data_IF_471812457195
#
_entry.id   IF_471812457195
#
_cell.length_a   1.000
_cell.length_b   1.000
_cell.length_c   1.000
_cell.angle_alpha   90.00
_cell.angle_beta   90.00
_cell.angle_gamma   90.00
#
_symmetry.space_group_name_H-M   'P 1'
#
loop_
_entity.id
_entity.type
_entity.pdbx_description
1 polymer ?
#
# COMPACT_ATOMS: atom_id res chain seq x y z
N UNK A 1 -20.77 26.81 78.00
CA UNK A 1 -21.33 25.94 77.25
C UNK A 1 -21.17 25.65 75.79
N UNK A 2 -19.89 25.44 75.29
CA UNK A 2 -20.09 25.37 73.77
C UNK A 2 -20.47 23.99 72.98
N UNK A 3 -21.21 24.04 71.87
CA UNK A 3 -21.34 22.69 71.73
C UNK A 3 -20.43 22.91 70.61
N UNK A 4 -19.65 21.70 70.04
CA UNK A 4 -18.56 21.24 69.00
C UNK A 4 -19.10 20.97 68.40
N UNK A 5 -19.46 21.11 67.33
CA UNK A 5 -20.10 20.36 65.36
C UNK A 5 -19.01 19.96 65.25
N UNK A 6 -19.06 18.29 64.99
CA UNK A 6 -17.79 17.57 64.21
C UNK A 6 -18.26 17.61 62.11
N UNK A 7 -17.48 18.53 61.57
CA UNK A 7 -17.89 18.35 60.49
C UNK A 7 -17.51 16.68 59.82
N UNK A 8 -18.43 15.88 59.60
CA UNK A 8 -18.00 15.06 58.93
C UNK A 8 -17.56 14.70 57.27
N UNK A 9 -16.05 14.97 56.92
CA UNK A 9 -15.69 14.91 55.79
C UNK A 9 -16.18 13.81 54.58
N UNK A 10 -17.14 13.56 53.82
CA UNK A 10 -17.48 12.56 53.15
C UNK A 10 -16.19 12.63 51.70
N UNK A 11 -15.10 11.88 51.57
CA UNK A 11 -14.53 11.38 50.60
C UNK A 11 -15.27 10.78 49.87
N UNK A 12 -15.58 11.15 48.35
CA UNK A 12 -16.29 10.53 47.31
C UNK A 12 -15.49 10.48 46.61
N UNK A 13 -14.81 9.30 46.70
CA UNK A 13 -13.67 8.29 45.62
C UNK A 13 -14.23 8.22 44.31
N UNK A 14 -14.24 9.65 43.31
CA UNK A 14 -14.48 9.29 42.32
C UNK A 14 -13.64 8.00 41.42
N UNK A 15 -14.08 7.15 41.71
CA UNK A 15 -13.63 6.05 40.34
C UNK A 15 -13.14 6.18 39.16
N UNK A 16 -12.10 6.56 38.25
CA UNK A 16 -11.98 6.58 36.96
C UNK A 16 -12.27 5.20 36.43
N UNK A 17 -13.79 5.12 36.25
CA UNK A 17 -13.94 3.85 34.88
C UNK A 17 -13.80 4.03 33.86
N UNK A 18 -12.25 3.29 33.67
CA UNK A 18 -11.72 3.52 32.50
C UNK A 18 -12.96 2.79 31.47
N UNK A 19 -13.32 3.35 30.63
CA UNK A 19 -14.44 2.24 29.05
C UNK A 19 -13.61 1.36 29.21
N UNK A 20 -13.61 -0.16 29.65
CA UNK A 20 -13.16 -1.52 29.26
C UNK A 20 -13.60 -1.04 27.21
N UNK A 21 -12.25 -0.94 27.01
CA UNK A 21 -12.18 -0.82 25.44
C UNK A 21 -12.20 -2.30 25.24
N UNK A 22 -13.14 -2.91 24.86
CA UNK A 22 -13.77 -4.50 24.25
C UNK A 22 -12.44 -5.19 23.88
N UNK A 23 -11.70 -6.17 24.87
CA UNK A 23 -10.78 -6.93 24.53
C UNK A 23 -11.14 -7.42 22.74
N UNK A 24 -9.97 -7.01 22.07
CA UNK A 24 -10.19 -7.39 20.90
C UNK A 24 -10.61 -8.87 20.51
N UNK A 25 -11.68 -9.26 19.70
CA UNK A 25 -12.12 -10.36 19.81
C UNK A 25 -10.90 -11.08 18.86
N UNK A 26 -10.23 -12.18 19.63
CA UNK A 26 -9.19 -12.69 18.81
C UNK A 26 -9.72 -13.65 17.48
N UNK A 27 -9.12 -13.09 16.46
CA UNK A 27 -9.40 -13.86 15.44
C UNK A 27 -8.24 -13.57 14.56
N UNK A 28 -7.60 -15.19 14.64
CA UNK A 28 -6.64 -15.01 13.31
C UNK A 28 -7.11 -14.54 11.72
N UNK A 29 -6.49 -14.40 11.24
CA UNK A 29 -6.56 -14.02 9.75
C UNK A 29 -7.85 -13.16 9.93
N UNK A 30 -7.38 -11.35 9.92
CA UNK A 30 -8.29 -10.09 10.00
C UNK A 30 -8.77 -9.70 8.74
N UNK A 31 -9.66 -8.85 8.27
CA UNK A 31 -9.66 -8.40 7.20
C UNK A 31 -10.50 -7.05 7.97
N UNK A 32 -9.75 -5.93 7.71
CA UNK A 32 -10.11 -4.49 8.12
C UNK A 32 -10.51 -4.32 6.76
N UNK A 33 -11.84 -2.45 6.72
CA UNK A 33 -11.58 -1.40 6.02
C UNK A 33 -10.60 -0.18 5.96
N UNK A 34 -10.36 0.08 4.94
CA UNK A 34 -10.29 1.78 4.54
C UNK A 34 -11.51 2.43 4.22
N UNK A 35 -12.10 3.14 4.54
CA UNK A 35 -13.08 3.99 4.50
C UNK A 35 -13.19 5.25 4.81
N UNK A 36 -12.22 6.21 5.40
CA UNK A 36 -12.11 7.41 5.38
C UNK A 36 -12.48 8.18 3.99
N UNK A 37 -12.02 7.97 3.16
CA UNK A 37 -12.27 8.26 2.08
C UNK A 37 -13.34 8.24 1.31
N UNK A 38 -13.27 8.82 0.00
CA UNK A 38 -14.59 7.93 -1.24
C UNK A 38 -13.72 6.29 -1.62
N UNK A 39 -13.08 5.84 -1.44
CA UNK A 39 -12.68 4.42 -1.36
C UNK A 39 -12.81 3.67 -0.16
N UNK A 40 -13.51 2.72 -0.15
CA UNK A 40 -13.90 1.60 0.30
C UNK A 40 -13.29 0.29 0.08
N UNK A 41 -11.77 -0.15 0.77
CA UNK A 41 -10.90 -1.20 0.22
C UNK A 41 -11.11 -2.12 1.72
N UNK A 42 -11.01 -3.24 1.56
CA UNK A 42 -10.77 -4.58 2.51
C UNK A 42 -9.41 -4.79 2.15
N UNK A 43 -8.32 -4.65 3.41
CA UNK A 43 -7.46 -5.32 3.78
C UNK A 43 -7.01 -6.22 4.55
N UNK A 44 -6.20 -6.93 4.82
CA UNK A 44 -6.04 -8.58 5.28
C UNK A 44 -4.73 -8.50 6.11
N UNK A 45 -4.55 -9.33 6.86
CA UNK A 45 -3.15 -9.35 7.51
C UNK A 45 -2.28 -10.54 7.08
N UNK A 46 -2.54 -11.16 5.90
CA UNK A 46 -2.27 -12.21 5.14
C UNK A 46 -2.11 -11.94 3.84
N UNK A 47 -1.96 -11.00 3.72
CA UNK A 47 -1.30 -10.34 2.08
C UNK A 47 -2.84 -9.84 1.31
N UNK A 48 -3.74 -10.50 1.60
CA UNK A 48 -5.30 -9.77 0.72
C UNK A 48 -5.76 -8.63 0.78
N UNK A 49 -5.71 -7.75 -0.33
CA UNK A 49 -6.96 -6.62 -0.07
C UNK A 49 -7.64 -6.65 -1.43
N UNK A 50 -8.88 -6.16 -0.80
CA UNK A 50 -9.82 -6.00 -2.37
C UNK A 50 -10.93 -7.34 -1.76
N UNK A 51 -10.82 -7.98 -0.85
CA UNK A 51 -11.54 -8.93 -0.50
C UNK A 51 -12.27 -9.14 0.61
N UNK A 52 -13.73 -8.95 0.56
CA UNK A 52 -14.02 -9.37 2.13
C UNK A 52 -13.71 -10.86 2.67
N UNK A 53 -14.37 -10.51 4.13
CA UNK A 53 -14.26 -12.25 4.40
C UNK A 53 -15.17 -12.89 4.06
N UNK A 54 -16.17 -12.79 3.49
CA UNK A 54 -17.27 -13.48 2.80
C UNK A 54 -16.56 -14.39 1.41
N UNK A 55 -15.79 -13.98 0.90
CA UNK A 55 -14.76 -13.76 0.03
C UNK A 55 -15.93 -13.52 -1.74
N UNK A 56 -16.31 -11.99 -1.30
CA UNK A 56 -16.78 -11.42 -2.32
C UNK A 56 -15.82 -10.08 -2.48
N UNK A 57 -16.23 -9.15 -3.74
CA UNK A 57 -15.31 -7.95 -4.05
C UNK A 57 -15.41 -6.91 -2.81
N UNK A 58 -14.12 -6.38 -2.32
CA UNK A 58 -13.98 -5.80 -1.37
C UNK A 58 -13.36 -4.53 -1.74
N UNK A 59 -12.87 -4.12 -2.89
CA UNK A 59 -13.12 -2.25 -2.93
C UNK A 59 -14.87 -2.04 -3.78
N UNK A 60 -14.67 -1.09 -3.14
CA UNK A 60 -16.04 -0.38 -3.90
C UNK A 60 -15.55 1.49 -3.49
N UNK A 61 -16.08 1.86 -4.76
CA UNK A 61 -15.84 3.21 -5.27
C UNK A 61 -16.97 3.48 -6.38
N UNK A 62 -17.85 5.52 -5.98
CA UNK A 62 -17.89 5.49 -4.73
C UNK A 62 -18.22 4.73 -3.65
N UNK A 63 -17.73 5.50 -2.37
CA UNK A 63 -17.78 4.47 -1.08
C UNK A 63 -19.50 4.98 -0.67
N UNK A 64 -20.23 3.73 -0.78
CA UNK A 64 -21.43 3.29 -0.53
C UNK A 64 -22.57 3.28 -1.71
N UNK A 65 -21.57 3.42 -2.94
CA UNK A 65 -22.67 3.01 -4.18
C UNK A 65 -22.76 1.86 -4.46
N UNK A 66 -21.97 1.11 -3.40
CA UNK A 66 -22.07 -1.09 -4.27
C UNK A 66 -21.26 -1.29 -5.21
N UNK A 67 -20.63 0.03 -5.80
CA UNK A 67 -19.88 -0.57 -7.39
C UNK A 67 -18.89 -0.74 -6.73
N UNK A 68 -18.31 -2.02 -7.48
CA UNK A 68 -16.89 -2.90 -6.85
C UNK A 68 -16.39 -2.89 -8.12
N UNK A 69 -14.60 -3.04 -7.41
CA UNK A 69 -13.56 -2.82 -8.68
C UNK A 69 -12.40 -3.80 -8.23
N UNK A 70 -12.84 -3.95 -7.11
CA UNK A 70 -12.09 -5.54 -7.01
C UNK A 70 -12.23 -6.44 -6.11
N UNK A 71 -12.21 -7.75 -6.27
CA UNK A 71 -12.47 -8.84 -6.02
C UNK A 71 -11.51 -9.48 -5.36
N UNK A 72 -10.25 -9.59 -5.36
CA UNK A 72 -9.59 -9.60 -4.39
C UNK A 72 -7.81 -9.36 -5.27
N UNK A 73 -7.15 -9.20 -4.33
CA UNK A 73 -5.13 -9.17 -5.17
C UNK A 73 -4.56 -8.98 -3.72
N UNK A 74 -3.60 -8.70 -4.20
CA UNK A 74 -2.29 -9.49 -2.69
C UNK A 74 -0.82 -9.65 -3.76
N UNK A 75 0.36 -9.47 -3.03
CA UNK A 75 2.08 -9.28 -3.11
C UNK A 75 1.93 -11.02 -3.31
N UNK A 76 2.98 -10.91 -4.42
CA UNK A 76 3.50 -12.37 -4.74
C UNK A 76 5.21 -11.93 -4.59
N UNK A 77 5.91 -12.72 -4.17
CA UNK A 77 7.67 -12.63 -3.86
C UNK A 77 7.91 -13.74 -4.42
N UNK A 78 8.96 -13.77 -5.65
CA UNK A 78 9.41 -14.79 -5.82
C UNK A 78 10.67 -15.07 -5.94
N UNK A 79 11.82 -15.99 -5.99
CA UNK A 79 13.09 -16.04 -5.67
C UNK A 79 13.69 -17.40 -6.23
N UNK A 80 14.78 -17.27 -6.48
CA UNK A 80 15.45 -19.02 -6.91
C UNK A 80 16.23 -19.13 -5.74
N UNK A 81 16.21 -20.75 -5.63
CA UNK A 81 17.03 -21.72 -4.41
C UNK A 81 17.56 -22.47 -4.95
N UNK A 82 18.57 -22.29 -5.14
CA UNK A 82 19.53 -23.62 -6.09
C UNK A 82 18.88 -24.08 -7.37
N UNK A 83 18.08 -25.25 -7.72
CA UNK A 83 17.71 -25.52 -8.99
C UNK A 83 15.85 -25.18 -8.82
N UNK A 84 15.58 -24.58 -7.73
CA UNK A 84 14.15 -24.51 -7.66
C UNK A 84 13.25 -23.24 -7.76
N UNK A 85 13.05 -22.96 -8.36
CA UNK A 85 11.76 -21.49 -7.81
C UNK A 85 11.20 -21.19 -6.89
N UNK A 86 11.11 -20.36 -6.05
CA UNK A 86 9.82 -20.44 -5.10
C UNK A 86 9.13 -19.28 -5.29
N UNK A 87 7.45 -19.54 -4.82
CA UNK A 87 7.18 -18.09 -5.29
C UNK A 87 5.59 -18.38 -4.12
N UNK A 88 6.01 -16.76 -3.20
CA UNK A 88 4.86 -17.24 -2.12
C UNK A 88 3.53 -15.64 -2.61
N UNK A 89 2.08 -16.13 -2.56
CA UNK A 89 1.28 -15.02 -2.81
C UNK A 89 0.45 -14.72 -1.50
N UNK A 90 0.06 -13.73 -1.64
CA UNK A 90 -0.85 -13.02 -0.92
C UNK A 90 -2.42 -13.03 -1.71
N UNK A 91 -2.54 -13.23 -3.24
CA UNK A 91 -3.51 -14.15 -3.97
C UNK A 91 -3.41 -14.44 -4.81
N UNK A 92 -3.97 -15.66 -5.11
CA UNK A 92 -4.13 -16.43 -6.23
C UNK A 92 -5.60 -15.88 -7.03
N UNK A 93 -5.31 -15.60 -8.43
CA UNK A 93 -6.58 -15.12 -9.15
C UNK A 93 -7.18 -16.69 -9.27
N UNK A 94 -7.11 -18.13 -9.12
CA UNK A 94 -7.89 -18.75 -9.80
C UNK A 94 -8.77 -19.00 -8.69
N UNK A 95 -8.15 -19.47 -7.63
CA UNK A 95 -9.52 -19.65 -6.17
C UNK A 95 -9.43 -18.54 -5.07
N UNK A 96 -8.50 -17.25 -5.24
CA UNK A 96 -8.24 -16.42 -4.04
C UNK A 96 -7.53 -17.29 -2.69
N UNK A 97 -6.22 -17.88 -3.44
CA UNK A 97 -5.63 -18.63 -2.57
C UNK A 97 -4.38 -17.78 -1.59
N UNK A 98 -4.15 -17.64 -0.82
CA UNK A 98 -2.72 -17.24 0.39
C UNK A 98 -2.02 -18.04 0.79
N UNK A 99 -0.70 -17.82 1.03
CA UNK A 99 0.19 -18.54 1.62
C UNK A 99 0.59 -17.83 3.08
N UNK A 100 0.43 -16.57 2.84
CA UNK A 100 0.88 -15.77 4.28
C UNK A 100 0.43 -15.99 5.51
N UNK A 101 0.94 -15.66 6.75
CA UNK A 101 -0.42 -16.20 8.33
C UNK A 101 0.20 -14.84 8.55
N UNK A 102 -0.54 -14.16 9.90
CA UNK A 102 -0.39 -13.23 10.55
C UNK A 102 0.84 -13.27 11.72
N UNK A 103 1.93 -12.33 11.96
CA UNK A 103 2.77 -11.90 12.64
C UNK A 103 4.25 -12.09 12.13
N UNK A 104 4.92 -11.75 13.29
CA UNK A 104 6.19 -12.35 12.97
C UNK A 104 6.99 -14.13 12.81
N UNK A 105 8.23 -14.11 12.27
CA UNK A 105 8.42 -14.97 12.04
C UNK A 105 8.42 -16.62 13.27
N UNK A 106 8.53 -15.89 14.02
CA UNK A 106 8.60 -16.80 15.73
C UNK A 106 6.85 -16.50 16.32
N UNK A 107 6.29 -15.86 15.44
CA UNK A 107 4.83 -15.15 16.79
C UNK A 107 3.82 -16.41 16.09
N UNK A 108 3.12 -17.06 16.82
CA UNK A 108 1.54 -17.34 16.43
C UNK A 108 0.77 -16.85 15.76
N UNK A 109 0.30 -17.12 14.42
CA UNK A 109 -0.69 -16.66 14.35
C UNK A 109 -1.92 -16.58 14.73
N UNK A 110 -1.90 -16.90 16.10
CA UNK A 110 -3.25 -16.79 17.54
C UNK A 110 -2.41 -15.49 17.98
N UNK A 111 -1.39 -14.61 17.80
CA UNK A 111 -0.93 -14.18 19.16
C UNK A 111 -1.94 -12.80 18.82
N UNK A 112 -1.99 -12.32 20.36
CA UNK A 112 -2.65 -11.16 20.78
C UNK A 112 -2.41 -9.89 19.25
N UNK A 113 -1.18 -9.96 19.60
CA UNK A 113 -0.30 -8.66 18.53
C UNK A 113 -0.30 -8.75 17.02
N UNK A 114 -0.53 -10.10 16.85
CA UNK A 114 -0.76 -10.73 15.31
C UNK A 114 -2.10 -9.98 14.45
N UNK A 115 -2.50 -9.00 14.96
CA UNK A 115 -3.88 -8.13 14.27
C UNK A 115 -3.09 -6.92 13.74
N UNK A 116 -4.17 -6.38 12.88
CA UNK A 116 -4.08 -5.15 11.94
C UNK A 116 -4.40 -3.91 12.74
N UNK A 117 -3.35 -3.59 13.16
CA UNK A 117 -3.46 -1.59 13.66
C UNK A 117 -3.95 -0.81 12.85
N UNK A 118 -5.19 -0.38 13.58
CA UNK A 118 -5.79 0.97 12.80
C UNK A 118 -5.22 1.96 13.27
N UNK A 119 -5.12 3.11 12.89
CA UNK A 119 -5.49 4.80 13.61
C UNK A 119 -6.71 5.08 13.43
N UNK A 120 -7.16 5.84 14.45
CA UNK A 120 -6.73 6.27 15.44
C UNK A 120 -6.64 5.06 17.04
N UNK A 121 -7.73 3.84 16.48
CA UNK A 121 -7.52 2.42 17.48
C UNK A 121 -8.04 1.49 16.39
N UNK A 122 -6.75 0.43 17.28
CA UNK A 122 -5.85 0.55 18.25
C UNK A 122 -4.73 0.47 17.25
N UNK A 123 -3.96 2.05 17.53
CA UNK A 123 -2.86 2.40 17.40
C UNK A 123 -1.71 3.12 18.48
N UNK A 124 -0.61 3.53 17.95
CA UNK A 124 0.58 2.50 17.40
C UNK A 124 0.76 1.05 17.68
N UNK A 125 1.15 0.68 17.09
CA UNK A 125 1.37 -1.04 17.14
C UNK A 125 2.74 -0.84 18.40
N UNK A 126 2.56 -1.61 19.15
CA UNK A 126 3.78 -1.89 20.31
C UNK A 126 4.78 -1.83 19.97
N UNK A 127 5.90 -1.07 19.83
CA UNK A 127 7.53 -0.73 20.12
C UNK A 127 8.53 -1.91 19.91
N UNK A 128 7.91 -2.12 21.39
CA UNK A 128 8.42 -3.33 21.93
C UNK A 128 8.85 -4.86 21.28
N UNK A 129 7.52 -4.97 20.97
CA UNK A 129 7.45 -6.47 19.53
C UNK A 129 7.34 -6.20 18.50
N UNK A 130 7.38 -4.96 18.06
CA UNK A 130 7.25 -4.67 16.63
C UNK A 130 8.33 -3.16 16.06
N UNK A 131 9.52 -3.36 16.15
CA UNK A 131 10.70 -2.51 16.27
C UNK A 131 10.25 -1.49 14.96
N UNK A 132 9.86 -2.64 13.91
CA UNK A 132 9.53 -1.44 13.02
C UNK A 132 8.09 -1.18 12.55
N UNK A 133 7.33 -0.99 13.38
CA UNK A 133 6.09 -0.10 13.20
C UNK A 133 6.15 1.15 13.22
N UNK A 134 5.61 1.33 12.64
CA UNK A 134 5.20 3.10 12.39
C UNK A 134 4.69 3.85 13.77
N UNK A 135 4.94 4.71 14.33
CA UNK A 135 4.80 5.32 15.82
C UNK A 135 3.78 6.32 15.46
N UNK A 136 4.01 7.01 14.19
CA UNK A 136 3.62 8.18 13.98
C UNK A 136 2.39 8.21 12.31
N UNK A 137 1.26 8.31 12.65
CA UNK A 137 0.51 8.38 11.39
C UNK A 137 0.71 9.33 10.68
N UNK A 138 0.77 8.98 9.33
CA UNK A 138 1.33 10.04 8.15
C UNK A 138 -0.29 9.98 7.35
N UNK A 139 -1.11 9.49 7.63
CA UNK A 139 -2.53 10.10 6.76
C UNK A 139 -3.75 10.22 7.21
N UNK A 140 -5.00 10.40 7.25
CA UNK A 140 -6.60 10.44 7.97
C UNK A 140 -6.64 9.00 8.51
N UNK A 141 -6.20 7.54 7.86
CA UNK A 141 -6.73 6.72 8.05
C UNK A 141 -5.56 5.93 7.72
N UNK A 142 -4.63 5.69 8.71
CA UNK A 142 -3.39 4.31 8.35
C UNK A 142 -4.00 2.76 9.15
N UNK A 143 -3.04 2.49 8.69
CA UNK A 143 -3.59 0.63 8.78
C UNK A 143 -2.15 -0.15 8.71
N UNK A 144 -1.59 -0.75 9.86
CA UNK A 144 -0.36 -1.53 9.88
C UNK A 144 -0.73 -2.93 10.15
N UNK A 145 -0.16 -3.48 9.97
CA UNK A 145 0.10 -5.73 10.19
C UNK A 145 1.65 -5.90 9.83
N UNK A 146 2.20 -6.76 10.27
CA UNK A 146 3.25 -8.05 9.79
C UNK A 146 2.52 -9.23 9.92
N UNK A 147 3.11 -9.96 8.28
CA UNK A 147 2.87 -11.71 8.53
C UNK A 147 3.82 -12.45 7.96
N UNK A 148 4.15 -13.48 7.54
CA UNK A 148 4.87 -14.35 6.34
C UNK A 148 4.57 -15.60 5.87
N UNK A 149 5.77 -15.75 5.21
CA UNK A 149 5.55 -16.95 4.68
C UNK A 149 5.74 -18.45 5.07
N UNK A 150 5.95 -18.42 6.43
CA UNK A 150 6.83 -19.43 6.91
C UNK A 150 6.18 -21.25 7.54
N UNK A 151 4.53 -20.68 7.38
CA UNK A 151 3.38 -21.77 7.99
C UNK A 151 2.96 -22.74 6.93
N UNK A 152 4.27 -23.72 6.67
CA UNK A 152 4.01 -24.53 5.50
C UNK A 152 2.74 -25.34 5.48
N UNK A 153 1.94 -25.37 6.63
CA UNK A 153 0.68 -25.80 6.21
C UNK A 153 -0.57 -24.50 5.48
N UNK A 154 0.23 -23.50 4.98
CA UNK A 154 -0.86 -22.53 4.19
C UNK A 154 0.09 -22.79 2.72
N UNK A 155 1.20 -23.43 2.12
CA UNK A 155 1.90 -23.95 1.04
C UNK A 155 0.54 -24.94 0.65
N UNK A 156 0.75 -24.81 -0.94
CA UNK A 156 0.27 -25.93 -1.46
C UNK A 156 1.38 -27.25 -1.43
N UNK A 157 0.89 -28.10 -0.74
CA UNK A 157 1.58 -29.14 -0.97
C UNK A 157 2.41 -30.09 -2.07
N UNK A 158 3.77 -30.14 -2.30
CA UNK A 158 4.62 -30.41 -3.46
C UNK A 158 4.43 -29.82 -4.56
N UNK A 159 4.04 -28.63 -4.45
CA UNK A 159 4.58 -27.17 -5.09
C UNK A 159 5.27 -25.98 -4.42
N UNK A 160 4.67 -25.61 -3.54
CA UNK A 160 5.07 -24.22 -2.62
C UNK A 160 5.75 -24.49 -1.59
N UNK A 161 6.44 -23.96 -1.21
CA UNK A 161 7.11 -23.94 0.64
C UNK A 161 7.35 -22.85 0.83
N UNK A 162 7.93 -22.22 1.77
CA UNK A 162 8.58 -21.18 2.67
C UNK A 162 9.62 -20.33 1.82
N UNK A 163 9.85 -19.55 1.83
CA UNK A 163 10.88 -18.58 1.18
C UNK A 163 11.53 -17.96 2.58
N UNK A 164 10.84 -17.64 3.88
CA UNK A 164 11.53 -17.01 4.46
C UNK A 164 11.59 -15.37 4.56
N UNK A 165 10.27 -15.30 4.84
CA UNK A 165 10.08 -13.56 3.78
C UNK A 165 8.89 -13.32 5.39
N UNK A 166 9.30 -12.26 5.82
CA UNK A 166 8.15 -11.23 6.84
C UNK A 166 8.19 -10.09 5.86
N UNK A 167 6.68 -9.68 5.47
CA UNK A 167 6.13 -8.25 5.41
C UNK A 167 5.17 -8.02 5.80
N UNK A 168 5.91 -6.10 6.00
CA UNK A 168 5.49 -5.39 6.63
C UNK A 168 4.54 -4.32 6.12
N UNK A 169 3.19 -4.53 6.30
CA UNK A 169 2.14 -3.55 5.02
C UNK A 169 1.83 -2.39 5.91
N UNK A 170 2.02 -1.35 5.30
CA UNK A 170 1.05 -0.17 5.56
C UNK A 170 0.53 0.16 4.46
N UNK A 171 -0.87 0.59 5.42
CA UNK A 171 -1.94 1.35 3.89
C UNK A 171 -2.00 2.65 4.56
N UNK A 172 -2.01 4.06 3.86
CA UNK A 172 -2.55 5.19 4.05
C UNK A 172 -3.77 5.33 3.31
N UNK A 173 -4.54 6.26 3.67
CA UNK A 173 -5.69 7.22 2.95
C UNK A 173 -5.82 7.86 3.70
N UNK A 174 -6.05 9.61 2.70
CA UNK A 174 -6.46 10.59 2.63
C UNK A 174 -7.93 11.24 2.58
N UNK A 175 -8.16 11.92 2.67
CA UNK A 175 -9.74 12.89 2.46
C UNK A 175 -9.90 14.07 2.34
N UNK A 176 -8.77 14.49 1.47
CA UNK A 176 -8.90 15.88 0.73
C UNK A 176 -9.25 15.60 -0.61
N UNK A 177 -9.65 16.94 -1.23
CA UNK A 177 -10.42 17.13 -2.54
C UNK A 177 -9.75 16.28 -3.26
N UNK A 178 -8.47 16.53 -3.66
CA UNK A 178 -7.33 15.41 -4.44
C UNK A 178 -6.97 14.85 -4.24
N UNK A 179 -7.34 13.71 -2.83
CA UNK A 179 -7.03 12.29 -2.96
C UNK A 179 -7.44 11.51 -2.27
N UNK A 180 -9.11 11.81 -2.00
CA UNK A 180 -10.58 11.18 -1.61
C UNK A 180 -10.35 9.79 -2.53
N UNK A 181 -9.97 9.90 -3.59
CA UNK A 181 -10.12 8.38 -4.40
C UNK A 181 -8.70 7.73 -5.02
N UNK A 182 -7.94 8.10 -4.04
CA UNK A 182 -6.34 7.30 -4.14
C UNK A 182 -6.27 6.30 -2.49
N UNK A 183 -5.68 4.75 -2.91
CA UNK A 183 -5.31 4.51 -1.24
C UNK A 183 -3.55 4.22 -1.59
N UNK A 184 -3.35 4.23 -0.52
CA UNK A 184 -1.71 3.91 -0.83
C UNK A 184 -1.36 2.24 -0.08
N UNK A 185 -0.59 1.33 -0.59
CA UNK A 185 -0.08 0.01 0.15
C UNK A 185 1.63 0.02 0.08
N UNK A 186 1.93 0.26 0.60
CA UNK A 186 3.09 0.32 1.31
C UNK A 186 3.59 -0.98 1.88
N UNK A 187 4.69 -2.25 1.17
CA UNK A 187 5.00 -3.17 1.50
C UNK A 187 7.00 -3.03 1.92
N UNK A 188 7.15 -4.03 3.40
CA UNK A 188 8.77 -3.67 3.25
C UNK A 188 9.16 -5.26 3.50
N UNK A 189 9.88 -5.88 2.87
CA UNK A 189 10.02 -7.48 2.24
C UNK A 189 11.15 -8.03 3.18
N UNK A 190 11.28 -8.04 4.37
CA UNK A 190 12.58 -8.76 5.33
C UNK A 190 12.47 -10.12 5.28
N UNK A 191 13.81 -10.42 4.62
CA UNK A 191 14.57 -11.46 4.58
C UNK A 191 14.63 -12.13 5.33
N UNK A 192 13.92 -13.40 6.32
CA UNK A 192 14.22 -13.81 7.58
C UNK A 192 15.20 -15.20 7.41
N UNK A 193 15.13 -15.73 6.27
CA UNK A 193 15.57 -16.88 6.17
C UNK A 193 17.30 -17.34 6.35
N UNK A 194 17.64 -16.58 6.65
CA UNK A 194 19.12 -16.71 7.63
C UNK A 194 20.18 -16.61 6.10
N UNK A 195 19.48 -16.78 4.40
CA UNK A 195 20.58 -16.67 3.83
C UNK A 195 19.91 -15.80 2.77
N UNK A 196 20.88 -15.09 1.70
CA UNK A 196 21.08 -14.59 0.75
C UNK A 196 20.07 -15.33 -0.34
N UNK A 197 18.73 -13.89 -0.71
CA UNK A 197 17.64 -14.44 -1.42
C UNK A 197 18.63 -13.89 -3.16
N UNK A 198 18.40 -14.54 -3.90
CA UNK A 198 18.50 -14.30 -5.55
C UNK A 198 18.05 -14.30 -6.31
N UNK A 199 17.94 -13.48 -7.20
CA UNK A 199 16.68 -13.24 -8.40
C UNK A 199 15.65 -13.12 -7.83
N UNK A 200 15.42 -12.08 -6.71
CA UNK A 200 14.19 -12.09 -6.30
C UNK A 200 12.89 -11.19 -7.26
N UNK A 201 12.13 -11.14 -7.39
CA UNK A 201 10.91 -10.40 -8.06
C UNK A 201 10.15 -9.60 -6.66
N UNK A 202 9.61 -9.14 -7.11
CA UNK A 202 8.20 -8.58 -6.47
C UNK A 202 6.98 -8.16 -7.28
N UNK A 203 5.84 -8.73 -7.22
CA UNK A 203 4.98 -8.01 -7.80
C UNK A 203 3.23 -8.11 -7.17
N UNK A 204 2.38 -7.31 -7.80
CA UNK A 204 1.35 -7.21 -7.05
C UNK A 204 0.36 -7.49 -7.99
N UNK A 205 -0.74 -8.69 -7.64
CA UNK A 205 -1.42 -9.80 -8.49
C UNK A 205 -2.83 -9.10 -8.53
N UNK A 206 -3.38 -8.48 -9.21
CA UNK A 206 -4.89 -7.95 -9.42
C UNK A 206 -6.27 -8.60 -10.10
N UNK A 207 -7.12 -8.94 -9.30
CA UNK A 207 -8.15 -9.54 -9.79
C UNK A 207 -9.31 -8.66 -9.52
N UNK A 208 -9.20 -7.57 -10.47
CA UNK A 208 -10.10 -6.26 -10.76
C UNK A 208 -11.42 -6.88 -10.84
N UNK A 209 -12.93 -6.82 -10.70
CA UNK A 209 -14.12 -7.01 -10.80
C UNK A 209 -14.89 -5.62 -11.11
N UNK A 210 -14.81 -4.99 -12.21
CA UNK A 210 -15.81 -3.76 -12.54
C UNK A 210 -16.55 -4.57 -13.18
N UNK A 211 -18.13 -4.41 -12.28
CA UNK A 211 -19.42 -4.48 -12.37
C UNK A 211 -19.64 -6.22 -12.08
N UNK A 212 -20.12 -6.29 -13.71
CA UNK A 212 -20.52 -7.50 -13.60
C UNK A 212 -20.06 -8.29 -14.46
N UNK A 213 -18.63 -9.24 -13.80
CA UNK A 213 -17.81 -10.08 -14.36
C UNK A 213 -18.08 -11.80 -14.59
N UNK A 214 -19.36 -12.15 -13.62
CA UNK A 214 -19.92 -13.32 -14.56
C UNK A 214 -20.26 -13.65 -15.71
N UNK A 215 -19.12 -14.72 -16.29
CA UNK A 215 -20.06 -15.79 -17.53
C UNK A 215 -19.47 -14.52 -18.61
N UNK A 216 -21.01 -14.77 -19.80
CA UNK A 216 -20.54 -13.93 -20.70
C UNK A 216 -20.60 -12.16 -20.57
N UNK A 217 -21.07 -12.00 -19.44
CA UNK A 217 -21.03 -10.37 -19.04
C UNK A 217 -19.53 -9.97 -19.09
N UNK A 218 -18.39 -10.67 -18.61
CA UNK A 218 -17.29 -10.34 -18.69
C UNK A 218 -16.72 -9.08 -19.54
N UNK A 219 -16.05 -8.13 -19.15
CA UNK A 219 -15.81 -6.72 -20.30
C UNK A 219 -14.83 -6.26 -20.12
N UNK A 220 -14.13 -6.64 -18.38
CA UNK A 220 -13.25 -5.36 -18.21
C UNK A 220 -11.70 -5.79 -19.46
N UNK A 221 -10.93 -4.38 -19.43
CA UNK A 221 -9.89 -4.00 -20.38
C UNK A 221 -8.75 -3.39 -19.52
N UNK A 222 -8.28 -4.22 -19.82
CA UNK A 222 -6.15 -3.87 -19.25
C UNK A 222 -5.64 -3.11 -19.62
N UNK A 223 -4.73 -2.34 -19.87
CA UNK A 223 -3.43 -1.85 -20.49
C UNK A 223 -2.54 -1.12 -19.41
N UNK A 224 -0.84 -0.90 -19.61
CA UNK A 224 -0.22 -0.65 -19.37
C UNK A 224 0.29 0.46 -19.88
N UNK A 225 1.38 1.42 -18.77
CA UNK A 225 2.30 2.74 -19.64
C UNK A 225 3.58 2.19 -18.65
N UNK A 226 4.70 1.75 -19.15
CA UNK A 226 5.70 1.80 -19.05
C UNK A 226 6.32 3.44 -18.69
N UNK A 227 6.24 4.00 -20.02
CA UNK A 227 6.56 5.55 -19.72
C UNK A 227 5.68 6.32 -21.26
N UNK A 228 5.11 7.17 -20.83
CA UNK A 228 4.42 7.99 -21.65
C UNK A 228 3.64 9.35 -21.23
N UNK A 229 3.83 10.33 -22.32
CA UNK A 229 3.48 12.10 -22.18
C UNK A 229 2.02 11.95 -22.56
N UNK A 230 1.74 12.89 -21.54
CA UNK A 230 -0.01 13.27 -22.00
C UNK A 230 0.44 14.73 -22.07
N UNK A 231 -0.30 15.33 -23.12
CA UNK A 231 -0.92 17.13 -22.95
C UNK A 231 -2.29 17.30 -22.77
N UNK A 232 -2.74 17.43 -21.26
CA UNK A 232 -3.79 17.82 -21.04
C UNK A 232 -4.00 18.94 -20.16
N UNK A 233 -5.28 20.08 -21.35
CA UNK A 233 -5.24 21.10 -20.93
C UNK A 233 -3.85 21.95 -20.85
N UNK A 234 -2.97 22.08 -21.63
CA UNK A 234 -2.17 22.49 -22.22
C UNK A 234 -0.78 22.24 -20.64
N UNK A 235 -0.82 21.14 -20.21
CA UNK A 235 -0.03 20.83 -19.03
C UNK A 235 0.56 19.52 -19.16
N UNK A 236 2.00 19.15 -19.59
CA UNK A 236 2.85 18.24 -19.96
C UNK A 236 2.84 17.35 -18.54
N UNK A 237 2.08 15.99 -18.64
CA UNK A 237 2.31 14.58 -17.66
C UNK A 237 2.99 13.58 -18.24
N UNK A 238 4.20 13.54 -17.40
CA UNK A 238 4.58 12.49 -17.64
C UNK A 238 4.05 11.40 -16.48
N UNK A 239 3.84 9.83 -17.17
CA UNK A 239 3.42 8.70 -16.39
C UNK A 239 3.98 7.62 -16.50
N UNK A 240 4.38 6.92 -15.80
CA UNK A 240 5.19 5.36 -15.70
C UNK A 240 4.79 4.60 -14.74
N UNK A 241 4.90 4.01 -14.73
CA UNK A 241 4.59 2.27 -14.11
C UNK A 241 3.55 1.88 -13.88
N UNK A 242 2.19 2.73 -14.71
CA UNK A 242 1.22 2.69 -14.48
C UNK A 242 0.03 1.09 -14.90
N UNK A 243 -0.16 0.39 -14.26
CA UNK A 243 -0.88 -0.77 -14.82
C UNK A 243 -2.67 -0.05 -14.39
N UNK A 244 -3.66 -0.95 -15.14
CA UNK A 244 -5.20 0.30 -15.27
C UNK A 244 -6.32 -0.97 -15.95
N UNK A 245 -7.07 -1.06 -15.77
CA UNK A 245 -8.55 -1.73 -16.57
C UNK A 245 -9.76 -0.77 -15.94
N UNK A 246 -10.71 -0.85 -16.86
CA UNK A 246 -11.65 -0.31 -17.08
C UNK A 246 -12.95 -1.34 -17.99
N UNK A 247 -14.46 -1.15 -17.91
CA UNK A 247 -14.93 -1.58 -19.04
C UNK A 247 -16.02 -0.72 -19.57
N UNK A 248 -16.38 -1.18 -20.80
CA UNK A 248 -16.84 -0.45 -21.70
C UNK A 248 -18.40 -0.12 -21.42
N UNK A 249 -18.88 -1.37 -21.22
CA UNK A 249 -20.51 -1.22 -21.01
C UNK A 249 -21.23 -0.55 -19.98
N UNK A 250 -22.30 -0.10 -19.68
CA UNK A 250 -22.98 0.18 -18.84
C UNK A 250 -23.33 -0.79 -17.20
N UNK A 251 -23.21 -0.31 -16.11
CA UNK A 251 -23.75 -1.30 -14.91
C UNK A 251 -25.04 -1.27 -14.55
N UNK A 252 -25.74 -1.97 -14.48
CA UNK A 252 -27.31 -1.74 -14.05
C UNK A 252 -26.95 -1.00 -12.45
N UNK A 253 -27.49 0.10 -12.39
CA UNK A 253 -27.83 0.94 -10.93
C UNK A 253 -26.77 1.69 -10.95
N UNK A 254 -25.32 1.94 -11.84
CA UNK A 254 -24.20 2.94 -11.70
C UNK A 254 -24.61 4.06 -12.26
N UNK A 255 -24.12 4.74 -11.71
CA UNK A 255 -24.46 6.42 -12.15
C UNK A 255 -23.12 6.57 -13.15
N UNK A 256 -21.99 5.94 -13.29
CA UNK A 256 -21.08 6.05 -14.06
C UNK A 256 -20.05 4.54 -14.50
N UNK A 257 -19.13 4.24 -14.95
CA UNK A 257 -18.33 3.18 -14.85
C UNK A 257 -17.00 3.88 -15.00
N UNK A 258 -16.35 4.20 -14.31
CA UNK A 258 -15.06 4.43 -14.24
C UNK A 258 -13.52 3.06 -14.44
N UNK A 259 -12.93 3.87 -13.76
CA UNK A 259 -11.15 2.77 -13.99
C UNK A 259 -10.64 2.90 -12.89
N UNK A 260 -9.63 1.73 -12.64
CA UNK A 260 -8.70 1.33 -11.65
C UNK A 260 -7.41 1.84 -12.23
N UNK A 261 -6.72 2.37 -11.31
CA UNK A 261 -4.96 2.34 -12.33
C UNK A 261 -4.36 2.04 -10.39
N UNK A 262 -3.43 1.35 -11.21
CA UNK A 262 -2.22 0.66 -9.71
C UNK A 262 -0.81 1.62 -10.39
N UNK A 263 -0.38 2.38 -9.43
CA UNK A 263 0.87 3.05 -10.06
C UNK A 263 2.15 2.42 -9.10
N UNK A 264 3.69 2.09 -9.91
CA UNK A 264 4.25 1.63 -9.03
C UNK A 264 5.35 2.56 -8.83
N UNK A 265 4.93 3.36 -7.65
CA UNK A 265 5.69 4.78 -6.85
C UNK A 265 7.03 4.23 -5.96
N UNK A 266 6.91 3.48 -5.76
CA UNK A 266 8.27 3.00 -5.03
C UNK A 266 9.03 1.12 -5.48
N UNK A 267 10.08 1.02 -5.88
CA UNK A 267 10.34 -0.47 -6.18
C UNK A 267 11.39 -0.66 -5.77
N UNK A 268 12.33 -2.18 -5.21
CA UNK A 268 13.49 -2.25 -4.70
C UNK A 268 14.52 -1.41 -5.73
N UNK A 269 15.44 -0.70 -4.77
CA UNK A 269 16.88 0.00 -5.35
C UNK A 269 17.25 -0.90 -6.74
N UNK A 270 17.57 0.03 -7.61
CA UNK A 270 18.60 -0.43 -8.43
C UNK A 270 19.78 -0.20 -8.02
N UNK A 271 20.51 -0.11 -6.93
CA UNK A 271 21.84 0.63 -6.45
C UNK A 271 23.13 -0.82 -7.19
N UNK A 272 23.95 0.02 -8.18
CA UNK A 272 24.52 -0.73 -9.04
C UNK A 272 26.16 -0.18 -8.21
N UNK A 273 27.26 -0.34 -8.12
CA UNK A 273 28.64 0.22 -7.72
C UNK A 273 28.79 0.25 -8.96
N UNK A 274 29.19 1.75 -8.42
CA UNK A 274 30.10 2.63 -9.70
C UNK A 274 29.17 2.90 -10.68
N UNK A 275 27.98 2.53 -10.54
CA UNK A 275 26.71 3.44 -11.46
C UNK A 275 26.53 5.12 -10.80
N UNK A 276 25.62 5.97 -11.68
CA UNK A 276 25.27 6.85 -10.84
C UNK A 276 23.93 6.48 -12.19
N UNK A 277 23.24 6.76 -11.81
CA UNK A 277 21.61 6.41 -12.97
C UNK A 277 21.10 7.39 -13.10
N UNK A 278 20.59 7.69 -12.10
CA UNK A 278 19.78 9.39 -12.26
C UNK A 278 20.27 10.58 -12.67
N UNK A 279 21.73 10.03 -12.70
CA UNK A 279 22.70 11.45 -12.96
C UNK A 279 22.88 12.67 -12.04
N UNK A 280 22.79 12.24 -10.49
CA UNK A 280 22.66 12.89 -9.51
C UNK A 280 24.02 13.70 -9.33
N UNK A 281 24.75 13.02 -9.94
CA UNK A 281 26.35 12.98 -9.68
C UNK A 281 26.88 11.95 -7.96
N UNK A 282 25.88 11.67 -7.43
CA UNK A 282 26.40 10.72 -6.55
C UNK A 282 26.24 9.14 -7.08
N UNK A 283 27.57 8.28 -6.75
CA UNK A 283 27.61 6.83 -7.52
C UNK A 283 26.30 6.09 -6.66
N UNK A 284 25.42 5.03 -6.93
CA UNK A 284 24.16 4.75 -6.65
C UNK A 284 24.39 3.95 -5.12
N UNK A 285 25.93 3.50 -5.17
CA UNK A 285 26.03 2.47 -3.44
C UNK A 285 26.19 3.35 -2.72
N UNK A 286 26.57 4.78 -2.71
CA UNK A 286 26.28 5.71 -1.77
C UNK A 286 25.32 6.78 -1.51
N UNK A 287 24.11 6.23 -1.96
CA UNK A 287 22.80 7.36 -2.01
C UNK A 287 22.21 6.54 -0.61
N UNK A 288 22.92 5.68 0.08
CA UNK A 288 22.26 5.31 1.48
C UNK A 288 23.01 5.93 2.55
N UNK A 289 24.07 6.58 2.72
CA UNK A 289 25.18 6.28 3.57
C UNK A 289 25.64 7.86 3.47
N UNK A 290 24.41 8.44 4.88
CA UNK A 290 24.66 9.56 5.44
C UNK A 290 26.21 10.23 6.34
N UNK A 291 27.04 9.24 5.66
CA UNK A 291 28.53 9.65 6.02
C UNK A 291 28.94 9.65 4.90
N UNK A 292 28.88 9.79 3.98
CA UNK A 292 29.25 10.34 2.36
C UNK A 292 28.38 11.61 2.23
N UNK A 293 27.13 11.87 2.11
CA UNK A 293 26.45 12.84 1.87
C UNK A 293 27.30 14.11 3.11
N UNK A 294 27.37 13.57 4.43
CA UNK A 294 27.68 14.57 5.44
C UNK A 294 29.72 15.02 4.90
N UNK A 295 30.21 14.25 4.21
CA UNK A 295 31.61 14.83 3.57
C UNK A 295 31.99 15.18 2.52
N UNK A 296 30.92 14.58 1.54
CA UNK A 296 31.13 15.01 -0.03
C UNK A 296 30.28 15.58 -0.58
N UNK A 297 28.90 16.23 0.27
CA UNK A 297 28.19 16.61 -0.91
C UNK A 297 27.93 18.25 0.30
N UNK A 298 27.98 19.56 -0.50
CA UNK A 298 27.60 20.62 0.63
C UNK A 298 25.83 20.63 0.88
N UNK A 299 25.64 20.80 2.07
CA UNK A 299 24.47 21.01 2.80
C UNK A 299 23.02 21.17 2.26
N UNK A 300 23.69 22.20 1.20
CA UNK A 300 22.71 22.74 0.38
C UNK A 300 22.31 21.79 -0.71
N UNK A 301 22.81 20.94 -0.92
CA UNK A 301 22.35 19.73 -1.76
C UNK A 301 22.05 18.31 -1.23
N UNK A 302 21.53 18.67 -0.05
CA UNK A 302 20.81 17.07 1.21
C UNK A 302 19.32 16.89 0.86
N UNK A 303 18.97 18.22 -0.15
CA UNK A 303 17.38 17.84 0.06
C UNK A 303 17.35 18.62 -1.14
N UNK A 304 17.28 17.81 -2.80
CA UNK A 304 17.50 18.58 -3.96
C UNK A 304 15.88 19.26 -3.70
N UNK A 305 14.54 18.20 -3.80
CA UNK A 305 13.22 19.15 -3.65
C UNK A 305 12.75 19.86 -2.75
N UNK A 306 13.93 19.95 -1.94
CA UNK A 306 13.24 21.10 -0.55
C UNK A 306 12.06 20.32 0.19
N UNK A 307 11.80 18.96 0.37
CA UNK A 307 10.61 18.72 1.44
C UNK A 307 10.83 18.55 2.67
N UNK A 308 12.37 18.62 2.67
CA UNK A 308 12.77 18.50 4.43
C UNK A 308 13.34 17.45 4.69
N UNK A 309 13.05 16.16 3.99
CA UNK A 309 13.80 14.88 4.20
C UNK A 309 15.06 15.31 3.31
N UNK A 310 16.66 14.46 3.95
CA UNK A 310 18.06 14.64 3.20
C UNK A 310 17.93 13.59 2.29
N UNK A 311 18.52 13.47 0.79
CA UNK A 311 18.12 12.75 -0.12
C UNK A 311 18.53 11.24 0.09
N UNK A 312 19.32 10.91 1.27
CA UNK A 312 19.64 9.76 1.79
C UNK A 312 18.90 8.83 2.64
N UNK A 313 18.08 9.76 2.70
CA UNK A 313 16.03 9.43 3.51
C UNK A 313 15.19 9.54 3.17
N UNK A 314 15.36 10.05 1.96
CA UNK A 314 14.15 9.79 0.50
C UNK A 314 14.38 9.42 -0.41
N UNK A 315 13.16 8.06 -0.11
CA UNK A 315 12.92 7.10 -1.06
C UNK A 315 12.67 7.74 -3.08
N UNK A 316 12.21 8.99 -2.77
CA UNK A 316 12.04 9.56 -4.45
C UNK A 316 13.12 9.75 -5.20
N UNK A 317 14.24 10.35 -4.09
CA UNK A 317 15.85 10.60 -4.48
C UNK A 317 16.94 9.33 -4.76
N UNK A 318 15.95 7.85 -4.74
CA UNK A 318 17.01 7.32 -4.64
C UNK A 318 16.59 6.42 -6.37
N UNK A 319 17.73 5.89 -6.75
CA UNK A 319 17.50 4.85 -7.82
C UNK A 319 16.79 3.63 -7.89
N UNK A 320 15.53 3.66 -8.69
CA UNK A 320 14.50 2.64 -8.71
C UNK A 320 14.28 2.09 -9.51
N UNK A 321 14.38 0.66 -9.43
CA UNK A 321 14.24 -0.51 -11.01
C UNK A 321 13.02 -0.48 -11.74
N UNK A 322 11.39 0.27 -10.73
CA UNK A 322 10.56 0.47 -11.84
C UNK A 322 9.84 -0.93 -11.91
N UNK A 323 8.76 -0.43 -12.69
CA UNK A 323 8.23 -2.17 -13.15
C UNK A 323 8.93 -2.45 -14.12
N UNK A 324 9.21 -3.43 -14.08
CA UNK A 324 10.40 -3.94 -15.14
C UNK A 324 9.49 -5.11 -15.83
N UNK A 325 8.05 -5.90 -15.44
CA UNK A 325 7.35 -6.19 -16.36
C UNK A 325 5.66 -6.34 -15.67
N UNK A 326 5.12 -6.12 -16.84
CA UNK A 326 3.54 -5.85 -16.76
C UNK A 326 3.02 -7.13 -17.81
N UNK A 327 2.04 -8.31 -16.82
CA UNK A 327 1.85 -9.40 -17.41
C UNK A 327 0.26 -8.93 -17.21
N UNK A 328 -0.40 -10.19 -17.87
CA UNK A 328 -1.67 -9.77 -17.87
C UNK A 328 -2.61 -11.31 -18.18
N UNK A 329 -3.67 -12.06 -17.44
CA UNK A 329 -4.25 -13.13 -17.85
C UNK A 329 -5.33 -13.18 -17.95
N UNK A 330 -6.25 -14.04 -17.91
CA UNK A 330 -7.73 -14.75 -17.91
C UNK A 330 -7.73 -15.36 -16.76
N UNK A 331 -9.42 -16.07 -16.68
CA UNK A 331 -9.66 -17.06 -15.52
C UNK A 331 -9.07 -18.47 -15.89
N UNK A 332 -8.95 -18.38 -17.46
CA UNK A 332 -8.90 -19.77 -18.44
C UNK A 332 -7.06 -19.50 -18.39
N UNK A 333 -6.50 -18.87 -18.21
CA UNK A 333 -5.14 -18.55 -18.91
C UNK A 333 -4.07 -17.42 -17.96
N UNK A 334 -4.00 -18.50 -16.43
CA UNK A 334 -3.30 -17.98 -15.42
C UNK A 334 -2.38 -19.00 -14.71
N UNK A 335 -1.31 -18.55 -14.29
CA UNK A 335 -0.29 -19.16 -14.01
C UNK A 335 -0.94 -19.88 -12.50
N UNK A 336 -0.64 -21.73 -12.42
CA UNK A 336 -1.29 -21.84 -11.63
C UNK A 336 -0.24 -22.53 -10.34
N UNK A 337 1.03 -23.06 -10.91
CA UNK A 337 2.27 -23.82 -10.28
C UNK A 337 3.53 -22.46 -10.29
N UNK A 338 4.01 -22.82 -8.56
CA UNK A 338 4.97 -22.28 -8.32
C UNK A 338 6.29 -21.78 -9.43
N UNK A 339 6.37 -22.81 -10.55
CA UNK A 339 7.66 -22.11 -11.25
C UNK A 339 6.86 -21.63 -12.82
N UNK A 340 5.39 -21.55 -12.91
CA UNK A 340 4.64 -20.52 -14.33
C UNK A 340 4.94 -19.40 -13.17
N UNK A 341 4.27 -19.46 -12.03
CA UNK A 341 4.54 -18.02 -11.25
C UNK A 341 4.99 -17.22 -11.11
N UNK A 342 6.91 -17.80 -11.02
CA UNK A 342 7.79 -17.42 -11.49
C UNK A 342 8.67 -16.53 -12.31
N UNK A 343 8.25 -17.58 -13.36
CA UNK A 343 8.53 -17.18 -15.04
C UNK A 343 7.49 -15.83 -15.27
N UNK A 344 6.75 -16.02 -15.15
CA UNK A 344 5.03 -14.64 -15.21
C UNK A 344 5.66 -13.37 -14.65
N UNK A 345 6.24 -13.32 -12.89
CA UNK A 345 7.31 -12.59 -12.67
C UNK A 345 8.94 -12.11 -12.78
N UNK A 346 9.23 -12.72 -13.39
CA UNK A 346 10.27 -12.99 -14.44
C UNK A 346 10.00 -11.93 -15.66
N UNK A 347 8.84 -11.85 -16.27
CA UNK A 347 8.54 -11.39 -17.30
C UNK A 347 8.47 -12.32 -19.26
N UNK A 348 8.21 -13.44 -18.29
CA UNK A 348 8.19 -14.22 -19.71
C UNK A 348 6.52 -14.60 -19.71
N UNK A 349 6.37 -15.43 -20.74
CA UNK A 349 5.07 -16.02 -20.92
C UNK A 349 5.17 -17.75 -20.47
N UNK A 350 4.72 -17.97 -19.57
CA UNK A 350 4.54 -19.09 -18.78
C UNK A 350 4.44 -20.28 -19.60
N UNK A 351 3.44 -20.16 -21.00
CA UNK A 351 3.29 -21.26 -21.74
C UNK A 351 4.21 -21.49 -22.82
N UNK A 352 4.49 -20.47 -22.95
CA UNK A 352 5.72 -20.46 -24.11
C UNK A 352 7.21 -20.34 -24.21
N UNK A 353 7.52 -19.76 -22.78
CA UNK A 353 8.73 -19.36 -22.46
C UNK A 353 9.44 -17.94 -23.20
N UNK A 354 8.44 -17.40 -24.03
CA UNK A 354 9.11 -16.53 -24.80
C UNK A 354 9.34 -15.43 -23.31
N UNK A 355 10.52 -14.37 -23.69
CA UNK A 355 10.91 -13.17 -22.66
C UNK A 355 10.03 -11.75 -24.03
N UNK A 356 8.55 -11.81 -22.54
CA UNK A 356 7.79 -10.74 -23.40
C UNK A 356 6.85 -9.86 -21.87
N UNK A 357 8.22 -9.39 -21.77
CA UNK A 357 7.91 -8.42 -20.46
C UNK A 357 6.78 -7.69 -19.93
N UNK A 358 6.34 -6.98 -21.20
CA UNK A 358 5.30 -5.99 -21.14
C UNK A 358 4.19 -6.44 -22.45
N UNK A 359 2.88 -6.59 -21.42
CA UNK A 359 1.76 -6.81 -22.39
C UNK A 359 1.13 -5.49 -22.29
N UNK A 360 1.34 -4.30 -23.05
CA UNK A 360 0.78 -2.90 -23.12
C UNK A 360 -0.06 -2.59 -23.92
N UNK A 361 -0.89 -3.91 -25.57
CA UNK A 361 -0.86 -3.61 -26.12
C UNK A 361 -2.56 -4.00 -25.69
N UNK A 362 -3.78 -3.22 -25.44
CA UNK A 362 -5.06 -3.79 -24.54
C UNK A 362 -6.00 -5.35 -25.31
N UNK A 363 -5.71 -5.78 -24.06
CA UNK A 363 -6.99 -7.41 -24.54
C UNK A 363 -8.09 -7.22 -25.27
N UNK A 364 -8.79 -8.03 -25.62
CA UNK A 364 -9.95 -7.94 -25.82
C UNK A 364 -10.98 -8.35 -24.55
N UNK A 365 -12.15 -7.25 -24.30
CA UNK A 365 -12.83 -7.33 -22.93
C UNK A 365 -13.01 -8.86 -22.68
N UNK A 366 -12.59 -9.23 -21.26
CA UNK A 366 -12.93 -10.71 -20.53
C UNK A 366 -12.92 -10.31 -19.16
N UNK A 367 -12.97 -11.53 -18.45
CA UNK A 367 -12.82 -11.49 -17.34
C UNK A 367 -11.28 -11.35 -16.56
N UNK A 368 -10.62 -10.49 -16.60
CA UNK A 368 -8.76 -9.83 -17.40
C UNK A 368 -8.45 -9.49 -15.92
N UNK A 369 -7.38 -10.11 -15.71
CA UNK A 369 -6.38 -10.21 -14.03
C UNK A 369 -5.25 -9.52 -14.91
N UNK A 370 -4.26 -8.27 -13.86
CA UNK A 370 -2.79 -8.34 -14.07
C UNK A 370 -1.91 -8.55 -13.18
N UNK A 371 -0.58 -8.60 -13.69
CA UNK A 371 0.77 -8.87 -12.48
C UNK A 371 1.38 -7.66 -12.59
N UNK A 372 1.89 -6.34 -11.95
CA UNK A 372 2.94 -5.45 -11.93
C UNK A 372 4.19 -6.05 -10.86
N UNK A 373 4.83 -5.87 -12.01
CA UNK A 373 6.36 -6.63 -11.48
C UNK A 373 7.31 -5.89 -11.42
N UNK A 374 8.37 -5.85 -10.25
CA UNK A 374 9.91 -5.19 -10.35
C UNK A 374 10.79 -6.27 -9.74
N UNK A 375 12.19 -6.37 -10.30
CA UNK A 375 12.72 -7.27 -10.59
C UNK A 375 13.72 -7.24 -11.46
N UNK A 376 14.96 -8.79 -11.40
CA UNK A 376 15.54 -9.28 -10.38
C UNK A 376 15.96 -8.03 -9.34
N UNK A 377 16.15 -8.36 -8.30
CA UNK A 377 16.92 -7.99 -7.09
C UNK A 377 17.44 -8.91 -6.28
N UNK A 378 18.48 -8.31 -5.73
CA UNK A 378 19.09 -9.34 -4.34
C UNK A 378 18.66 -9.43 -2.88
N UNK A 379 18.63 -10.27 -2.02
CA UNK A 379 17.80 -9.61 -0.77
C UNK A 379 18.79 -10.37 0.24
N UNK A 380 20.02 -10.00 0.94
CA UNK A 380 20.89 -9.88 1.94
C UNK A 380 20.02 -10.60 2.99
N UNK A 381 20.28 -11.34 3.85
CA UNK A 381 19.70 -11.91 4.91
C UNK A 381 19.96 -10.46 6.03
N UNK A 382 18.68 -10.45 6.81
CA UNK A 382 18.37 -9.60 7.35
C UNK A 382 18.38 -8.25 7.27
N UNK A 383 17.98 -8.17 5.71
CA UNK A 383 18.07 -6.87 5.11
C UNK A 383 16.29 -6.66 4.35
N UNK A 384 16.16 -5.57 4.27
CA UNK A 384 14.68 -5.03 3.73
C UNK A 384 14.41 -4.50 2.21
N UNK A 385 13.73 -4.78 1.34
CA UNK A 385 13.71 -4.15 0.43
C UNK A 385 12.16 -3.48 0.48
N UNK A 386 11.45 -2.24 0.01
CA UNK A 386 10.56 -1.88 -0.30
C UNK A 386 9.76 -1.83 -1.25
N UNK A 387 8.36 -1.92 -1.13
CA UNK A 387 7.76 -1.46 -2.30
C UNK A 387 6.48 -0.65 -1.92
N UNK A 388 6.02 0.05 -2.80
CA UNK A 388 4.85 1.09 -2.53
C UNK A 388 3.64 0.85 -3.92
N UNK A 389 2.31 0.96 -3.86
CA UNK A 389 2.09 0.88 -4.93
C UNK A 389 0.52 2.07 -4.27
N UNK A 390 0.35 3.06 -6.15
CA UNK A 390 -0.65 4.21 -5.39
C UNK A 390 -1.90 3.32 -6.39
N UNK A 391 -3.26 2.91 -6.00
CA UNK A 391 -4.32 2.45 -6.14
C UNK A 391 -5.30 3.98 -6.31
N UNK A 392 -5.68 3.88 -7.56
CA UNK A 392 -6.13 5.32 -7.65
C UNK A 392 -7.58 5.21 -8.36
N UNK A 393 -8.79 5.49 -8.44
CA UNK A 393 -9.96 5.74 -9.07
C UNK A 393 -10.21 6.75 -10.03
N UNK A 394 -10.73 6.78 -10.98
CA UNK A 394 -11.16 7.65 -11.86
C UNK A 394 -12.37 7.74 -12.32
N UNK A 395 -13.38 8.64 -12.70
CA UNK A 395 -14.70 8.55 -13.68
C UNK A 395 -13.69 8.54 -15.26
N UNK A 396 -13.94 7.53 -16.05
CA UNK A 396 -13.91 8.01 -17.86
C UNK A 396 -14.67 8.80 -18.74
N UNK A 397 -14.31 9.98 -18.88
CA UNK A 397 -15.10 10.70 -19.68
C UNK A 397 -15.24 10.06 -21.12
N UNK A 398 -16.45 9.14 -20.62
CA UNK A 398 -16.90 8.34 -22.05
C UNK A 398 -17.41 8.98 -23.65
N UNK A 399 -16.71 9.22 -24.39
CA UNK A 399 -17.37 10.22 -25.66
C UNK A 399 -16.31 11.03 -25.85
N UNK A 400 -15.15 11.78 -25.29
CA UNK A 400 -14.56 12.22 -25.15
C UNK A 400 -12.93 12.03 -25.59
N UNK A 401 -12.90 10.83 -24.88
CA UNK A 401 -11.65 10.02 -24.77
C UNK A 401 -11.80 8.60 -25.25
N UNK A 402 -10.50 8.08 -25.87
CA UNK A 402 -10.94 6.62 -26.41
C UNK A 402 -10.65 5.72 -25.05
N UNK A 403 -10.02 6.51 -24.36
CA UNK A 403 -9.73 5.24 -22.73
C UNK A 403 -9.43 6.37 -21.76
N UNK A 404 -9.69 5.68 -20.55
CA UNK A 404 -9.66 6.38 -19.47
C UNK A 404 -8.11 6.98 -18.76
N UNK A 405 -6.91 6.53 -19.42
CA UNK A 405 -5.44 7.38 -20.09
C UNK A 405 -5.25 8.60 -19.28
N UNK A 406 -6.25 9.27 -20.22
CA UNK A 406 -5.72 10.92 -19.87
C UNK A 406 -6.30 11.04 -18.37
N UNK A 407 -7.67 10.26 -18.13
CA UNK A 407 -7.95 10.73 -16.66
C UNK A 407 -6.94 10.46 -15.48
N UNK A 408 -6.66 9.01 -16.14
CA UNK A 408 -5.43 8.38 -14.83
C UNK A 408 -4.32 9.40 -14.65
N UNK A 409 -3.72 9.58 -15.51
CA UNK A 409 -2.46 10.61 -15.99
C UNK A 409 -2.78 11.67 -14.62
N UNK A 410 -3.93 12.43 -14.94
CA UNK A 410 -4.19 13.45 -14.19
C UNK A 410 -4.04 13.22 -12.09
N UNK A 411 -4.54 12.04 -11.85
CA UNK A 411 -4.37 11.42 -10.87
C UNK A 411 -3.04 10.42 -10.61
N UNK A 412 -2.64 10.29 -11.32
CA UNK A 412 -1.09 9.71 -11.29
C UNK A 412 -0.41 10.88 -10.94
N UNK A 413 -0.27 12.25 -11.92
CA UNK A 413 0.24 13.08 -11.00
C UNK A 413 0.25 13.34 -9.57
N UNK A 414 -1.06 13.30 -9.29
CA UNK A 414 -1.16 13.51 -7.96
C UNK A 414 -0.50 12.61 -6.67
N UNK A 415 -0.62 11.35 -7.11
CA UNK A 415 -0.09 10.36 -6.51
C UNK A 415 1.18 10.57 -6.48
N UNK A 416 1.74 10.62 -7.67
CA UNK A 416 3.69 11.27 -7.67
C UNK A 416 3.54 11.93 -7.05
N UNK A 417 3.39 13.27 -7.06
CA UNK A 417 3.65 14.68 -6.31
C UNK A 417 3.86 13.81 -4.66
N UNK A 418 2.28 13.34 -4.11
CA UNK A 418 2.19 13.47 -2.83
C UNK A 418 3.76 12.24 -2.15
N UNK A 419 3.70 11.11 -2.68
CA UNK A 419 5.50 10.04 -2.65
C UNK A 419 6.30 11.02 -2.43
N UNK A 420 6.71 11.99 -3.65
CA UNK A 420 7.81 12.81 -3.65
C UNK A 420 7.52 13.45 -2.64
N UNK A 421 6.67 14.49 -2.39
CA UNK A 421 6.40 15.20 -1.49
C UNK A 421 7.24 14.49 0.34
N UNK A 422 7.39 13.33 -0.20
CA UNK A 422 7.28 12.54 1.43
C UNK A 422 6.40 12.22 2.43
N UNK A 423 4.93 12.70 1.43
CA UNK A 423 3.66 12.43 2.36
C UNK A 423 3.48 13.81 2.66
N UNK A 424 4.15 14.77 2.98
CA UNK A 424 3.77 16.23 3.44
C UNK A 424 2.48 16.61 2.57
N UNK A 425 1.44 16.83 3.20
CA UNK A 425 0.21 17.33 2.63
C UNK A 425 -0.07 18.61 3.25
N UNK A 426 -0.81 19.06 2.45
CA UNK A 426 -1.78 20.88 2.88
C UNK A 426 -2.82 20.49 4.33
N UNK A 427 -2.45 20.15 5.61
CA UNK A 427 -2.93 19.93 6.71
C UNK A 427 -3.50 21.42 7.83
N UNK A 428 -4.97 20.81 8.03
CA UNK A 428 -5.28 21.59 8.70
C UNK A 428 -4.19 22.09 10.28
N UNK A 429 -4.09 23.66 10.50
CA UNK A 429 -3.44 24.06 11.29
C UNK A 429 -3.37 22.97 12.53
N UNK A 430 -2.74 22.93 13.68
CA UNK A 430 -2.56 22.09 14.72
C UNK A 430 -3.93 22.80 15.55
N UNK A 431 -4.86 21.93 16.21
CA UNK A 431 -5.99 22.36 17.15
C UNK A 431 -5.56 23.34 18.26
N UNK A 432 -6.03 24.16 18.71
CA UNK A 432 -6.31 24.84 19.80
C UNK A 432 -5.93 24.54 21.12
N UNK A 433 -4.91 24.48 21.72
CA UNK A 433 -4.87 23.84 23.22
C UNK A 433 -5.87 24.01 24.18
N UNK A 434 -7.14 23.83 24.29
CA UNK A 434 -8.50 24.04 25.13
C UNK A 434 -8.40 23.84 26.44
N UNK A 435 -8.39 24.31 27.62
CA UNK A 435 -8.14 24.50 28.44
C UNK A 435 -10.06 25.33 29.06
N UNK A 436 -10.45 23.99 29.98
CA UNK A 436 -11.85 24.16 30.47
C UNK A 436 -11.88 24.51 31.99
N UNK A 437 -12.29 25.67 32.32
CA UNK A 437 -12.24 26.42 33.68
C UNK A 437 -13.44 26.11 34.56
N UNK A 438 -13.91 25.49 34.99
CA UNK A 438 -15.08 24.84 36.09
C UNK A 438 -15.49 25.85 36.75
N UNK A 439 -16.85 26.73 37.05
CA UNK A 439 -17.86 27.79 37.56
C UNK A 439 -19.17 27.31 38.16
N UNK A 440 -19.64 28.22 38.75
CA UNK A 440 -20.85 27.94 39.46
C UNK A 440 -21.51 28.21 38.43
N UNK A 441 -22.87 27.29 38.03
CA UNK A 441 -23.55 27.05 36.93
C UNK A 441 -23.23 27.45 35.37
N UNK A 442 -21.44 27.58 35.27
CA UNK A 442 -20.83 27.98 33.88
C UNK A 442 -19.35 27.47 33.67
N UNK A 443 -19.27 27.19 32.52
CA UNK A 443 -18.09 27.09 32.39
C UNK A 443 -17.33 28.01 31.46
N UNK A 444 -16.35 28.26 31.89
CA UNK A 444 -14.78 28.81 30.61
C UNK A 444 -14.35 27.91 29.76
N UNK A 445 -14.48 28.25 28.25
CA UNK A 445 -13.42 27.44 27.84
C UNK A 445 -12.58 28.95 26.67
N UNK A 446 -11.13 28.47 27.40
CA UNK A 446 -9.66 28.99 27.21
C UNK A 446 -9.30 28.25 25.69
N UNK A 447 -8.94 29.30 24.82
CA UNK A 447 -7.72 28.32 24.16
C UNK A 447 -6.86 29.44 23.58
N UNK A 448 -5.90 28.64 23.21
CA UNK A 448 -4.48 29.43 22.80
C UNK A 448 -4.52 29.65 21.06
N UNK A 449 -3.33 30.13 20.35
CA UNK A 449 -3.61 30.89 19.55
C UNK A 449 -2.74 29.37 18.15
N UNK A 450 -1.99 28.47 19.06
CA UNK A 450 -1.26 27.63 18.31
C UNK A 450 -1.81 27.20 16.83
N UNK A 451 -2.73 27.14 16.60
CA UNK A 451 -3.46 27.01 14.93
C UNK A 451 -2.92 28.12 14.37
N UNK A 452 -2.59 29.86 15.20
CA UNK A 452 -2.61 30.82 13.72
C UNK A 452 -0.73 31.16 13.91
N UNK A 453 -0.26 30.30 14.63
CA UNK A 453 1.35 30.60 14.94
C UNK A 453 2.29 29.64 14.59
N UNK A 454 1.61 28.46 14.43
CA UNK A 454 2.36 27.25 13.87
C UNK A 454 2.29 27.17 12.27
N UNK A 455 3.93 27.31 12.08
CA UNK A 455 3.83 27.58 10.66
C UNK A 455 3.70 25.97 9.80
N UNK A 456 2.88 26.38 8.88
CA UNK A 456 2.44 25.00 8.12
C UNK A 456 3.66 24.43 7.03
N UNK A 457 4.17 23.14 7.46
CA UNK A 457 5.12 22.48 7.14
C UNK A 457 5.04 22.40 5.45
N UNK A 458 4.18 23.12 4.54
CA UNK A 458 3.49 22.74 3.58
C UNK A 458 4.22 24.64 2.72
N UNK A 459 4.30 25.36 3.98
CA UNK A 459 4.61 26.92 3.01
C UNK A 459 5.35 27.67 3.78
#
# INVERSE_FOLDING_TARGET
>A
MRRILSLILLITVIGFCRTATPAPQYRPLQIKKHNINNVEMCVSNYGKFGQTEAGNSGLFWPKGSGNTYIFGAGPWFGTIDGTDTLVTIGYGPHGGEAEYTPGLKDMSSGDPNAIIFMYPSPWPPPADVFPMAPQVPKSHQDSWCVYNDLDISRHMPGDTRPIGLEVYQTVYAWNLSTTRDIIFVRYELKNVSGKKLTNCYFGVCTDNDIGNEAGTNANDIISGIVIDTFIVAGETLVVDNLGYQWQVENETDWDDVGAIGFDYLQSPWDLKEGQDKDNDGIPDQYERDSAYYAQNVPPAQWDVDADGTPDWRDPSEIPQMGMTAFKRFTLNLEPNKDNERYVTLAGYNFKTGEYTPYDTAPPQPDDQRFLQCSGPFELDADSTAIVLVGIMLTYWPRGIVQRPDTALAKVDKTVQYIYDMNWLLPGPPPPPKLICVPGDGKITLVWDNTSETAPDPYY
#
